data_IF_991330126301
#
_entry.id   IF_991330126301
#
_cell.length_a   1.000
_cell.length_b   1.000
_cell.length_c   1.000
_cell.angle_alpha   90.00
_cell.angle_beta   90.00
_cell.angle_gamma   90.00
#
_symmetry.space_group_name_H-M   'P 1'
#
loop_
_entity.id
_entity.type
_entity.pdbx_description
1 polymer ?
#
# COMPACT_ATOMS: atom_id res chain seq x y z
N UNK A 1 9.24 1.32 4.03
CA UNK A 1 8.56 0.26 3.88
C UNK A 1 7.99 -0.30 5.19
N UNK A 2 6.62 -0.96 4.89
CA UNK A 2 5.60 -1.35 5.88
C UNK A 2 4.60 -2.09 5.62
N UNK A 3 4.32 -3.47 5.95
CA UNK A 3 3.36 -4.10 5.97
C UNK A 3 2.70 -4.49 7.38
N UNK A 4 1.91 -3.96 7.31
CA UNK A 4 0.85 -3.56 8.42
C UNK A 4 -0.73 -5.25 7.98
N UNK A 5 -1.05 -5.71 8.99
CA UNK A 5 -1.55 -6.63 8.60
C UNK A 5 -3.13 -6.75 9.52
N UNK A 6 -4.45 -6.60 9.35
CA UNK A 6 -5.06 -6.77 9.78
C UNK A 6 -5.35 -7.94 11.10
N UNK A 7 -4.77 -8.02 11.87
CA UNK A 7 -4.88 -8.75 13.10
C UNK A 7 -5.19 -8.09 14.16
N UNK A 8 -5.56 -6.86 14.22
CA UNK A 8 -5.79 -5.83 14.93
C UNK A 8 -6.85 -4.82 14.67
N UNK A 9 -8.10 -4.66 14.51
CA UNK A 9 -9.02 -3.96 13.87
C UNK A 9 -8.80 -2.07 14.90
N UNK A 10 -7.81 -2.12 15.50
CA UNK A 10 -7.65 -0.68 16.63
C UNK A 10 -6.14 -0.40 15.69
N UNK A 11 -5.38 -1.31 15.22
CA UNK A 11 -4.22 -0.78 14.62
C UNK A 11 -4.77 0.37 13.42
N UNK A 12 -5.43 0.01 12.48
CA UNK A 12 -5.96 0.55 10.99
C UNK A 12 -6.53 2.50 12.06
N UNK A 13 -7.23 2.58 13.48
CA UNK A 13 -7.70 3.56 13.42
C UNK A 13 -5.59 4.40 14.62
N UNK A 14 -4.61 4.20 14.32
CA UNK A 14 -3.55 4.42 14.92
C UNK A 14 -2.86 4.71 13.74
N UNK A 15 -3.55 4.46 12.44
CA UNK A 15 -2.28 4.64 10.93
C UNK A 15 -1.57 6.09 11.15
N UNK A 16 -1.98 6.76 11.43
CA UNK A 16 -1.13 8.34 11.85
C UNK A 16 -0.11 8.30 12.55
N UNK A 17 -0.50 7.86 13.47
CA UNK A 17 0.64 7.76 14.46
C UNK A 17 1.85 6.71 14.29
N UNK A 18 1.10 5.34 13.58
CA UNK A 18 2.11 3.85 13.06
C UNK A 18 2.89 4.63 12.15
N UNK A 19 2.32 5.61 11.40
CA UNK A 19 3.31 6.37 9.88
C UNK A 19 4.80 7.14 10.45
N UNK A 20 3.87 7.82 11.74
CA UNK A 20 5.24 8.82 12.27
C UNK A 20 6.21 8.07 12.92
N UNK A 21 5.88 6.55 13.23
CA UNK A 21 6.43 5.84 14.76
C UNK A 21 7.35 5.11 13.37
N UNK A 22 6.91 4.80 12.34
CA UNK A 22 7.56 4.48 11.03
C UNK A 22 8.82 5.55 10.84
N UNK A 23 8.26 6.41 10.62
CA UNK A 23 9.25 8.01 10.17
C UNK A 23 10.11 7.95 10.97
N UNK A 24 10.16 7.45 12.36
CA UNK A 24 11.17 8.20 13.36
C UNK A 24 11.98 7.20 13.46
N UNK A 25 11.75 5.81 13.26
CA UNK A 25 12.97 4.58 13.63
C UNK A 25 13.48 4.14 12.52
N UNK A 26 13.13 4.93 11.23
CA UNK A 26 14.18 4.04 9.91
C UNK A 26 14.54 5.52 9.00
N UNK A 27 15.03 6.45 9.79
CA UNK A 27 15.71 7.41 9.55
C UNK A 27 16.95 7.21 8.41
N UNK A 28 17.92 5.85 8.94
CA UNK A 28 18.97 5.54 7.98
C UNK A 28 18.66 4.41 7.15
N UNK A 29 17.38 4.21 7.12
CA UNK A 29 17.16 3.16 5.68
C UNK A 29 16.37 3.72 4.67
N UNK A 30 15.89 4.75 5.04
CA UNK A 30 14.91 5.37 3.88
C UNK A 30 16.27 6.37 2.58
N UNK A 31 17.43 5.93 2.77
CA UNK A 31 18.17 6.52 1.83
C UNK A 31 18.99 5.04 0.95
N UNK A 32 18.79 4.04 1.38
CA UNK A 32 19.62 2.93 1.13
C UNK A 32 19.03 1.29 0.81
N UNK A 33 17.77 1.56 1.10
CA UNK A 33 17.14 -0.01 0.61
C UNK A 33 16.46 0.74 -0.48
N UNK A 34 17.25 -0.20 -1.98
CA UNK A 34 16.61 -0.33 -3.47
C UNK A 34 14.73 -1.04 -3.08
N UNK A 35 13.84 -0.01 -3.48
CA UNK A 35 13.03 -1.07 -3.62
C UNK A 35 12.80 -1.44 -4.83
N UNK A 36 14.12 -2.45 -4.99
CA UNK A 36 14.30 -3.08 -5.36
C UNK A 36 13.18 -5.00 -5.73
N UNK A 37 12.87 -6.00 -6.01
CA UNK A 37 12.23 -6.74 -6.47
C UNK A 37 12.20 -7.61 -5.45
N UNK A 38 13.54 -7.99 -5.02
CA UNK A 38 13.74 -8.75 -3.24
C UNK A 38 13.08 -8.60 -2.38
N UNK A 39 12.65 -6.90 -2.38
CA UNK A 39 12.63 -6.39 -0.96
C UNK A 39 10.58 -6.60 -1.28
N UNK A 40 10.09 -5.98 -2.31
CA UNK A 40 8.68 -6.51 -2.87
C UNK A 40 8.39 -7.73 -2.75
N UNK A 41 9.20 -8.55 -3.04
CA UNK A 41 9.08 -10.13 -3.34
C UNK A 41 8.63 -10.63 -1.61
N UNK A 42 9.98 -10.23 -1.02
CA UNK A 42 10.00 -10.31 0.88
C UNK A 42 8.68 -9.70 1.13
N UNK A 43 8.23 -8.93 0.79
CA UNK A 43 6.70 -8.27 1.45
C UNK A 43 5.43 -8.91 0.80
N UNK A 44 5.33 -9.42 -0.25
CA UNK A 44 4.52 -10.00 -0.67
C UNK A 44 3.72 -11.09 -0.48
N UNK A 45 5.36 -12.13 -0.03
CA UNK A 45 5.87 -13.44 1.25
C UNK A 45 4.99 -12.94 2.00
N UNK A 46 4.12 -11.61 2.79
CA UNK A 46 4.24 -11.71 4.22
C UNK A 46 2.62 -11.22 4.23
N UNK A 47 2.14 -11.03 3.09
CA UNK A 47 0.31 -11.02 2.56
C UNK A 47 -0.12 -12.23 2.99
N UNK A 48 -1.20 -12.19 4.10
CA UNK A 48 -2.00 -13.32 4.47
C UNK A 48 -3.06 -13.30 2.97
N UNK A 49 -3.71 -15.09 2.75
CA UNK A 49 -4.46 -15.07 2.25
C UNK A 49 -5.51 -14.19 2.94
N UNK A 50 -6.39 -13.51 1.46
CA UNK A 50 -7.31 -12.98 1.50
C UNK A 50 -8.36 -13.99 1.67
N UNK A 51 -9.77 -13.56 2.39
CA UNK A 51 -11.07 -13.70 2.24
C UNK A 51 -12.05 -13.23 1.45
N UNK A 52 -12.99 -13.67 1.13
CA UNK A 52 -13.78 -13.11 -0.27
C UNK A 52 -14.12 -11.39 0.53
N UNK A 53 -13.76 -10.82 -0.38
CA UNK A 53 -13.91 -8.77 -0.30
C UNK A 53 -13.06 -8.04 0.42
N UNK A 54 -11.95 -9.10 0.53
CA UNK A 54 -10.56 -8.07 1.80
C UNK A 54 -10.00 -7.71 0.52
N UNK A 55 -9.14 -6.50 0.55
CA UNK A 55 -8.39 -6.50 -0.46
C UNK A 55 -6.97 -5.85 0.76
N UNK A 56 -5.49 -5.44 -0.60
CA UNK A 56 -4.52 -5.41 -0.11
C UNK A 56 -4.55 -3.85 -0.21
N UNK A 57 -3.78 -3.35 0.25
CA UNK A 57 -3.53 -1.49 -0.22
C UNK A 57 -2.32 -1.78 -0.03
N UNK A 58 -1.54 -0.95 -0.56
CA UNK A 58 -0.66 -0.03 -1.26
C UNK A 58 -0.49 1.08 -1.84
N UNK A 59 0.38 2.05 -0.54
CA UNK A 59 0.52 3.13 -0.47
C UNK A 59 1.75 3.69 -1.01
N UNK A 60 1.31 4.47 -1.54
CA UNK A 60 2.72 4.85 -2.72
C UNK A 60 3.54 4.04 -3.33
N UNK A 61 2.85 3.17 -4.02
CA UNK A 61 3.31 2.91 -5.58
C UNK A 61 4.32 3.10 -6.26
N UNK A 62 4.36 4.36 -6.77
CA UNK A 62 5.21 5.13 -7.32
C UNK A 62 5.61 4.35 -8.71
N UNK A 63 6.93 3.54 -9.38
CA UNK A 63 6.75 2.82 -10.89
C UNK A 63 6.10 1.58 -10.56
N UNK A 64 5.60 1.38 -9.65
CA UNK A 64 4.75 -0.23 -9.39
C UNK A 64 5.81 -1.30 -9.64
N UNK A 65 6.94 -1.35 -8.61
CA UNK A 65 7.63 -2.15 -8.51
C UNK A 65 7.29 -3.23 -7.33
N UNK A 66 7.01 -2.86 -6.42
CA UNK A 66 5.90 -3.18 -5.42
C UNK A 66 5.01 -3.82 -6.04
N UNK A 67 4.29 -3.16 -6.50
CA UNK A 67 2.79 -3.72 -7.50
C UNK A 67 2.85 -5.08 -7.79
N UNK A 68 4.35 -4.77 -9.08
CA UNK A 68 4.64 -5.74 -9.75
C UNK A 68 4.49 -7.24 -8.39
N UNK A 69 5.48 -7.08 -7.61
CA UNK A 69 5.64 -8.47 -6.81
C UNK A 69 4.56 -9.05 -6.29
N UNK A 70 3.46 -8.25 -5.93
CA UNK A 70 2.33 -8.35 -5.07
C UNK A 70 1.18 -9.24 -6.36
N UNK A 71 1.55 -8.96 -7.27
CA UNK A 71 0.07 -9.68 -8.06
C UNK A 71 1.21 -10.82 -9.16
N UNK A 72 2.62 -10.70 -8.92
CA UNK A 72 3.31 -11.99 -9.16
C UNK A 72 3.75 -13.00 -8.28
N UNK A 73 3.13 -12.72 -6.95
CA UNK A 73 2.39 -13.55 -5.69
C UNK A 73 1.30 -14.46 -6.06
N UNK A 74 0.44 -13.80 -6.97
CA UNK A 74 -0.71 -14.16 -6.87
C UNK A 74 -2.03 -13.80 -6.10
N UNK A 75 -1.74 -11.97 -6.33
CA UNK A 75 -2.61 -11.28 -5.47
C UNK A 75 -3.34 -10.82 -7.20
N UNK A 76 -4.73 -11.65 -7.32
CA UNK A 76 -5.46 -10.51 -8.71
C UNK A 76 -5.72 -9.20 -8.37
N UNK A 77 -5.21 -8.53 -9.43
CA UNK A 77 -5.58 -7.40 -9.72
C UNK A 77 -6.82 -6.33 -9.10
N UNK A 78 -7.97 -7.07 -8.39
CA UNK A 78 -9.33 -6.44 -8.21
C UNK A 78 -9.00 -6.60 -6.59
N UNK A 79 -8.10 -7.76 -6.13
CA UNK A 79 -7.87 -7.34 -4.73
C UNK A 79 -6.68 -6.63 -4.14
N UNK A 80 -6.00 -5.90 -5.07
CA UNK A 80 -5.15 -5.06 -4.88
C UNK A 80 -5.38 -3.32 -4.64
N UNK A 81 -5.24 -2.97 -4.11
CA UNK A 81 -5.67 -1.30 -3.89
C UNK A 81 -4.42 -0.02 -4.01
N UNK A 82 -4.39 0.56 -4.83
CA UNK A 82 -2.79 1.49 -4.94
C UNK A 82 -3.31 3.21 -4.76
N UNK A 83 -2.59 3.71 -3.49
CA UNK A 83 -2.95 5.13 -3.28
C UNK A 83 -1.55 5.57 -4.18
N UNK A 84 -1.93 6.54 -4.88
CA UNK A 84 -0.21 7.46 -5.22
C UNK A 84 -1.14 8.95 -5.29
N UNK A 85 -0.06 9.63 -4.92
CA UNK A 85 -0.52 11.20 -4.46
C UNK A 85 -0.05 11.99 -6.29
N UNK A 86 0.60 11.23 -7.16
CA UNK A 86 1.23 12.17 -8.14
C UNK A 86 0.13 11.68 -9.31
N UNK A 87 0.27 13.00 -10.12
CA UNK A 87 -0.73 12.28 -11.11
C UNK A 87 0.06 11.63 -12.37
N UNK A 88 1.15 11.86 -12.42
CA UNK A 88 1.87 11.45 -13.82
C UNK A 88 2.31 9.65 -12.98
N UNK A 89 2.24 9.10 -11.67
CA UNK A 89 2.51 8.11 -11.56
C UNK A 89 1.04 7.15 -11.32
N UNK A 90 0.28 8.35 -10.80
CA UNK A 90 -0.81 7.00 -11.17
C UNK A 90 -1.59 7.03 -12.55
N UNK A 91 -1.10 7.81 -13.31
CA UNK A 91 -1.67 7.31 -14.81
C UNK A 91 -0.56 6.63 -15.01
N UNK A 92 0.68 6.28 -14.94
CA UNK A 92 1.51 5.38 -14.93
C UNK A 92 0.90 3.82 -14.63
N UNK A 93 1.11 4.00 -13.53
CA UNK A 93 0.55 2.21 -12.98
C UNK A 93 -1.25 1.86 -13.30
N UNK A 94 -1.69 3.10 -13.75
CA UNK A 94 -2.82 2.38 -14.65
C UNK A 94 -2.78 2.07 -16.11
N UNK A 95 -1.75 2.38 -16.16
CA UNK A 95 -1.28 1.44 -18.05
C UNK A 95 -0.46 0.48 -17.80
N UNK A 96 0.48 0.60 -16.82
CA UNK A 96 1.01 -0.49 -16.76
C UNK A 96 0.72 -1.83 -16.26
N UNK A 97 -0.42 -1.80 -15.25
CA UNK A 97 -1.65 -2.44 -14.62
C UNK A 97 -2.94 -2.33 -14.59
N UNK A 98 -3.48 -2.80 -15.95
CA UNK A 98 -4.96 -2.07 -16.30
C UNK A 98 -5.62 -2.87 -15.41
N UNK A 99 -5.20 -4.06 -14.73
CA UNK A 99 -6.56 -4.61 -14.13
C UNK A 99 -6.41 -4.10 -12.32
N UNK A 100 -5.67 -3.09 -12.01
CA UNK A 100 -5.32 -2.68 -10.50
C UNK A 100 -6.04 -1.44 -10.62
N UNK A 101 -6.68 -1.74 -9.27
CA UNK A 101 -7.41 -0.27 -8.52
C UNK A 101 -6.34 0.57 -8.30
N UNK A 102 -6.41 2.21 -8.96
CA UNK A 102 -5.24 3.02 -8.80
C UNK A 102 -6.63 4.07 -8.04
N UNK A 103 -6.65 4.20 -6.81
CA UNK A 103 -7.03 5.56 -6.13
C UNK A 103 -5.58 6.56 -6.14
N UNK A 104 -6.25 7.44 -6.90
CA UNK A 104 -5.21 9.21 -6.63
C UNK A 104 -5.56 9.97 -5.30
N UNK A 105 -4.78 10.21 -4.50
CA UNK A 105 -5.12 10.79 -3.32
C UNK A 105 -3.67 10.84 -2.41
N UNK A 106 -4.07 11.32 -1.04
CA UNK A 106 -3.11 11.39 -0.44
C UNK A 106 -3.58 10.08 0.47
N UNK A 107 -2.29 9.24 1.19
CA UNK A 107 -2.12 7.87 2.05
C UNK A 107 -2.63 8.46 2.96
N UNK A 108 -3.21 9.73 3.70
CA UNK A 108 -3.59 9.94 4.99
C UNK A 108 -4.96 10.04 5.01
N UNK A 109 -5.71 9.90 3.65
CA UNK A 109 -6.90 9.89 3.44
C UNK A 109 -7.48 8.45 3.03
N UNK A 110 -6.94 7.81 3.08
CA UNK A 110 -6.76 6.40 2.76
C UNK A 110 -8.64 5.85 3.30
N UNK A 111 -9.13 6.25 4.62
CA UNK A 111 -10.47 5.87 5.16
C UNK A 111 -11.57 6.35 3.86
N UNK A 112 -11.37 7.61 3.48
CA UNK A 112 -12.41 8.77 3.01
C UNK A 112 -12.01 8.05 1.52
N UNK A 113 -10.52 7.86 0.96
CA UNK A 113 -10.40 7.20 -0.59
C UNK A 113 -11.68 6.28 -0.84
N UNK A 114 -10.86 4.96 0.33
CA UNK A 114 -12.13 4.08 0.38
C UNK A 114 -13.38 3.86 -0.17
N UNK A 115 -13.70 4.84 0.83
CA UNK A 115 -15.38 4.70 1.19
C UNK A 115 -16.20 5.51 0.20
N UNK A 116 -15.07 6.32 -0.34
CA UNK A 116 -15.74 7.51 -1.99
C UNK A 116 -15.63 7.09 -2.96
N UNK A 117 -14.58 6.38 -3.05
CA UNK A 117 -14.36 5.40 -4.24
C UNK A 117 -14.87 3.70 -4.32
N UNK A 118 -14.60 2.92 -3.88
CA UNK A 118 -14.94 1.83 -4.21
C UNK A 118 -16.35 1.17 -2.49
N UNK A 119 -16.35 2.34 -1.98
CA UNK A 119 -17.80 1.74 -0.32
C UNK A 119 -17.12 1.06 0.26
N UNK A 120 -15.89 0.74 0.44
CA UNK A 120 -15.25 -0.05 1.37
C UNK A 120 -15.00 0.84 3.03
N UNK A 121 -15.18 -0.50 4.04
CA UNK A 121 -14.85 0.37 4.94
C UNK A 121 -13.38 -0.11 5.68
N UNK A 122 -12.72 0.18 6.76
CA UNK A 122 -11.65 0.05 7.13
C UNK A 122 -11.22 -2.20 7.52
N UNK A 123 -12.33 -2.12 7.81
CA UNK A 123 -12.14 -4.14 7.70
C UNK A 123 -12.17 -4.45 6.60
N UNK A 124 -12.95 -4.05 5.88
CA UNK A 124 -12.38 -5.17 4.45
C UNK A 124 -10.28 -4.68 3.82
N UNK A 125 -10.15 -4.51 4.73
CA UNK A 125 -8.56 -4.19 4.17
C UNK A 125 -7.53 -5.16 5.44
N UNK A 126 -7.32 -5.88 4.73
CA UNK A 126 -6.41 -7.23 4.88
C UNK A 126 -4.90 -6.87 5.25
N UNK A 127 -4.26 -6.19 4.84
CA UNK A 127 -2.83 -5.70 5.28
C UNK A 127 -2.72 -4.41 4.17
N UNK A 128 -1.67 -3.31 4.70
CA UNK A 128 -1.38 -2.39 3.81
C UNK A 128 0.05 -2.35 3.84
N UNK A 129 0.56 -2.39 2.25
CA UNK A 129 1.55 -2.23 2.48
C UNK A 129 2.21 -1.11 1.53
N UNK A 130 3.45 -0.48 2.63
CA UNK A 130 3.66 0.91 2.17
C UNK A 130 5.28 1.11 1.57
N UNK A 131 5.44 1.62 0.13
CA UNK A 131 6.85 1.63 -0.93
C UNK A 131 7.08 3.46 -0.55
N UNK A 132 6.27 4.09 0.64
CA UNK A 132 6.40 5.99 0.67
C UNK A 132 7.43 5.86 1.35
N UNK A 133 9.03 6.55 0.28
CA UNK A 133 9.90 7.00 1.28
C UNK A 133 9.51 7.44 2.69
N UNK A 134 9.57 7.28 3.81
CA UNK A 134 9.05 7.93 4.95
C UNK A 134 9.39 9.12 5.37
N UNK A 135 10.10 10.21 4.71
CA UNK A 135 10.58 11.68 4.56
C UNK A 135 9.48 12.19 4.32
N UNK A 136 7.84 11.71 3.46
CA UNK A 136 7.31 12.30 2.95
C UNK A 136 6.03 12.20 3.15
N UNK A 137 5.95 11.46 4.70
CA UNK A 137 4.73 11.73 5.79
C UNK A 137 4.85 12.79 6.25
N UNK A 138 3.67 13.32 6.56
CA UNK A 138 3.48 14.53 7.55
C UNK A 138 3.86 13.92 8.82
#
# INVERSE_FOLDING_TARGET
MALITNQSKNELSGLGLFFKEIVQSRRFVGAAAPSGPILGKAMASKVPKLDEGEVVVELGAGTGAITRQLLKSGLEGHQLVSVERSNAMSEHLRKTFPELTVLKGDACELRVLLKQHLGLGVDAVSSIVSGLPLRSLP
#
